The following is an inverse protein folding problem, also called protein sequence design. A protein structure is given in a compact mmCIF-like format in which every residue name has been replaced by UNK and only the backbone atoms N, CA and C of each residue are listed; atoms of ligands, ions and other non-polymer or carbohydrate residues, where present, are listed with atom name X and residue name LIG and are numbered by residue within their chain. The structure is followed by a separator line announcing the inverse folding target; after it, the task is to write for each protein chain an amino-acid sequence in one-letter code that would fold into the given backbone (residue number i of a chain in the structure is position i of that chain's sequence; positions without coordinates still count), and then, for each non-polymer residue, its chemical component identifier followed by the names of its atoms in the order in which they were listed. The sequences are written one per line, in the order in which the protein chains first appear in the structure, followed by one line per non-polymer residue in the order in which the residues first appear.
data_IF_152884004021
#
_entry.id   IF_152884004021
#
_cell.length_a   1.000
_cell.length_b   1.000
_cell.length_c   1.000
_cell.angle_alpha   90.00
_cell.angle_beta   90.00
_cell.angle_gamma   90.00
#
_symmetry.space_group_name_H-M   'P 1'
#
loop_
_entity.id
_entity.type
_entity.pdbx_description
1 polymer ?
#
# COMPACT_ATOMS: atom_id res chain seq x y z
N UNK A 1 0.61 -11.04 -16.09
CA UNK A 1 0.25 -9.75 -16.74
C UNK A 1 0.56 -8.47 -16.27
N UNK A 2 1.15 -7.35 -17.24
CA UNK A 2 1.56 -6.22 -17.27
C UNK A 2 1.05 -5.58 -15.92
N UNK A 3 1.62 -4.88 -15.09
CA UNK A 3 0.92 -3.58 -14.31
C UNK A 3 0.03 -2.58 -15.14
N UNK A 4 -0.65 -1.52 -14.14
CA UNK A 4 -1.04 -1.14 -14.87
C UNK A 4 0.05 0.44 -14.68
N UNK A 5 0.26 1.36 -15.47
CA UNK A 5 1.06 2.19 -15.98
C UNK A 5 0.72 3.85 -14.93
N UNK A 6 -0.78 3.70 -15.29
CA UNK A 6 -1.78 4.82 -14.75
C UNK A 6 -2.88 4.36 -13.89
N UNK A 7 -3.19 5.28 -12.83
CA UNK A 7 -4.02 4.88 -11.42
C UNK A 7 -5.75 4.41 -12.82
N UNK A 8 -6.18 5.58 -14.16
CA UNK A 8 -7.06 5.18 -14.71
C UNK A 8 -7.63 3.87 -15.16
N UNK A 9 -6.23 2.89 -15.54
CA UNK A 9 -6.33 1.79 -15.84
C UNK A 9 -6.19 0.54 -14.71
N UNK A 10 -6.54 1.07 -13.51
CA UNK A 10 -6.57 -0.16 -12.85
C UNK A 10 -8.21 -0.52 -12.65
N UNK A 11 -8.25 -1.83 -12.89
CA UNK A 11 -9.33 -2.50 -12.22
C UNK A 11 -9.23 -3.56 -11.27
N UNK A 12 -8.59 -3.80 -11.04
CA UNK A 12 -8.07 -5.45 -9.65
C UNK A 12 -7.47 -4.53 -8.66
N UNK A 13 -6.85 -4.82 -7.61
CA UNK A 13 -5.84 -4.54 -7.01
C UNK A 13 -4.37 -5.33 -7.78
N UNK A 14 -4.62 -6.52 -8.29
CA UNK A 14 -3.64 -6.86 -8.72
C UNK A 14 -3.07 -5.76 -10.32
N UNK A 15 -3.81 -5.48 -10.58
CA UNK A 15 -3.28 -4.49 -11.66
C UNK A 15 -2.39 -2.79 -11.04
N UNK A 16 -2.29 -3.25 -9.48
CA UNK A 16 -1.17 -2.21 -9.34
C UNK A 16 -0.29 -2.60 -8.79
N UNK A 17 0.67 -1.37 -9.58
CA UNK A 17 2.09 -1.86 -8.88
C UNK A 17 2.53 -2.01 -7.57
N UNK A 18 3.75 -3.01 -7.67
CA UNK A 18 3.96 -4.14 -6.42
C UNK A 18 3.15 -4.74 -5.39
N UNK A 19 1.55 -4.53 -5.97
CA UNK A 19 0.58 -5.62 -4.94
C UNK A 19 0.61 -6.92 -5.78
N UNK A 20 0.81 -7.85 -4.73
CA UNK A 20 0.82 -9.38 -5.22
C UNK A 20 -0.73 -9.85 -4.04
N UNK A 21 -0.43 -11.29 -4.35
CA UNK A 21 -1.35 -12.01 -3.54
C UNK A 21 -1.17 -11.62 -2.25
N UNK A 22 -0.36 -11.72 -1.89
CA UNK A 22 -0.49 -11.64 -0.29
C UNK A 22 -0.89 -9.96 0.06
N UNK A 23 -0.27 -9.18 -0.49
CA UNK A 23 -1.04 -7.78 -0.55
C UNK A 23 -2.39 -7.60 -0.70
N UNK A 24 -2.75 -8.32 -1.49
CA UNK A 24 -4.18 -7.99 -2.38
C UNK A 24 -4.94 -8.96 -0.34
N UNK A 25 -4.29 -9.91 0.22
CA UNK A 25 -5.31 -10.33 1.22
C UNK A 25 -5.49 -9.53 2.31
N UNK A 26 -4.24 -8.77 2.49
CA UNK A 26 -3.92 -7.80 3.67
C UNK A 26 -5.20 -6.65 3.14
N UNK A 27 -5.09 -6.10 1.78
CA UNK A 27 -6.45 -5.50 2.10
C UNK A 27 -7.62 -5.66 2.29
N UNK A 28 -7.81 -6.78 2.05
CA UNK A 28 -9.08 -7.53 1.80
C UNK A 28 -9.42 -7.80 3.55
N UNK A 29 -8.51 -7.86 4.43
CA UNK A 29 -8.37 -7.61 6.04
C UNK A 29 -8.87 -6.78 6.36
N UNK A 30 -8.11 -6.08 5.66
CA UNK A 30 -8.34 -3.92 6.40
C UNK A 30 -9.92 -3.66 5.72
N UNK A 31 -10.71 -4.49 4.88
CA UNK A 31 -11.60 -4.07 4.86
C UNK A 31 -12.03 -3.56 3.53
N UNK A 32 -10.75 -3.49 2.71
CA UNK A 32 -10.53 -2.71 1.44
C UNK A 32 -11.05 -3.59 0.09
N UNK A 33 -12.44 -2.98 -0.58
CA UNK A 33 -13.15 -4.28 -1.38
C UNK A 33 -12.65 -3.69 -3.05
N UNK A 34 -12.12 -2.68 -3.24
CA UNK A 34 -11.79 -2.38 -4.77
C UNK A 34 -10.67 -1.08 -4.75
N UNK A 35 -9.72 -0.63 -5.72
CA UNK A 35 -8.60 -0.39 -5.68
C UNK A 35 -9.11 1.42 -5.48
N UNK A 36 -10.04 1.52 -6.06
CA UNK A 36 -11.10 3.20 -5.58
C UNK A 36 -10.88 3.35 -3.76
N UNK A 37 -10.58 2.19 -2.96
CA UNK A 37 -11.14 2.57 -1.69
C UNK A 37 -9.54 2.92 -1.25
N UNK A 38 -8.32 2.97 -1.79
CA UNK A 38 -7.41 3.02 -1.13
C UNK A 38 -7.14 4.65 -1.55
N UNK A 39 -7.79 5.23 -2.47
CA UNK A 39 -7.98 6.86 -2.34
C UNK A 39 -8.40 7.87 -1.20
N UNK A 40 -7.34 8.74 -0.71
CA UNK A 40 -7.93 9.46 0.40
C UNK A 40 -7.11 8.61 1.78
N UNK A 41 -6.67 7.20 1.94
CA UNK A 41 -6.41 6.98 2.99
C UNK A 41 -5.13 6.90 3.33
N UNK A 42 -4.44 6.72 4.60
CA UNK A 42 -3.18 7.06 5.40
C UNK A 42 -2.77 5.89 5.37
N UNK A 43 -1.44 5.23 4.43
CA UNK A 43 -0.86 4.06 4.21
C UNK A 43 -0.29 3.81 5.72
N UNK A 44 0.43 4.85 6.41
CA UNK A 44 0.66 4.59 8.23
C UNK A 44 -0.10 3.74 8.92
N UNK A 45 -1.71 4.31 9.01
CA UNK A 45 -2.69 4.02 9.07
C UNK A 45 -3.19 2.21 8.82
N UNK A 46 -3.22 1.91 7.13
CA UNK A 46 -3.68 1.29 7.22
C UNK A 46 -2.22 -0.20 7.55
N UNK A 47 -0.88 0.55 7.94
CA UNK A 47 0.00 -0.54 8.42
C UNK A 47 -0.13 -0.40 9.36
N UNK A 48 -0.54 -0.09 10.30
CA UNK A 48 -0.89 -0.30 11.76
C UNK A 48 -1.93 -1.15 11.85
N UNK A 49 -3.04 -0.75 11.53
CA UNK A 49 -4.28 -1.48 11.72
C UNK A 49 -4.14 -3.05 11.36
N UNK A 50 -3.10 -3.35 10.32
CA UNK A 50 -3.07 -4.68 9.56
C UNK A 50 -1.99 -5.28 10.58
N UNK A 51 -0.70 -4.54 11.14
CA UNK A 51 -0.48 -5.35 12.43
C UNK A 51 -0.96 -5.57 13.48
N UNK A 52 -2.15 -4.58 14.05
CA UNK A 52 -3.56 -4.99 15.18
C UNK A 52 -4.24 -6.32 14.35
N UNK A 53 -4.30 -6.33 13.28
CA UNK A 53 -5.54 -7.47 13.10
C UNK A 53 -4.40 -8.69 12.89
N UNK A 54 -3.45 -8.63 12.65
CA UNK A 54 -1.99 -10.10 12.56
C UNK A 54 -1.46 -10.14 14.21
N UNK A 55 -1.77 -9.20 15.49
CA UNK A 55 -1.44 -9.37 16.69
C UNK A 55 0.08 -9.73 16.51
N UNK A 56 0.90 -8.87 15.26
CA UNK A 56 2.24 -8.88 15.55
C UNK A 56 3.13 -7.82 15.06
N UNK A 57 4.19 -7.55 15.08
CA UNK A 57 4.68 -6.83 13.99
C UNK A 57 5.01 -6.88 12.81
N UNK A 58 4.99 -6.25 11.40
CA UNK A 58 5.36 -6.66 10.44
C UNK A 58 6.88 -5.96 9.97
N UNK A 59 6.94 -6.65 8.86
CA UNK A 59 8.11 -6.04 7.98
C UNK A 59 7.63 -4.49 7.60
N UNK A 60 8.67 -3.63 7.78
CA UNK A 60 8.70 -2.20 7.55
C UNK A 60 8.04 -2.37 5.68
N UNK A 61 8.91 -3.34 4.83
CA UNK A 61 8.39 -3.23 3.48
C UNK A 61 7.41 -2.87 3.20
N UNK A 62 6.16 -3.87 4.48
CA UNK A 62 5.11 -4.07 4.16
C UNK A 62 3.94 -2.81 3.67
N UNK A 63 4.96 -1.89 4.78
CA UNK A 63 4.67 -0.46 4.66
C UNK A 63 4.43 0.34 3.84
N UNK A 64 5.73 0.03 2.81
CA UNK A 64 6.58 0.76 1.92
C UNK A 64 5.56 0.30 0.39
N UNK A 65 5.14 -1.03 0.64
CA UNK A 65 4.11 -1.36 -0.17
C UNK A 65 2.51 -0.76 -0.17
N UNK A 66 2.29 -0.30 1.24
CA UNK A 66 0.80 0.47 1.26
C UNK A 66 1.00 1.73 0.91
N UNK A 67 2.19 2.50 1.05
CA UNK A 67 2.94 3.77 0.74
C UNK A 67 2.46 3.96 -0.92
N UNK A 68 3.52 2.80 -1.54
CA UNK A 68 3.40 2.97 -3.24
C UNK A 68 1.96 2.56 -3.42
N UNK A 69 1.33 1.42 -2.90
CA UNK A 69 -0.03 1.38 -3.47
C UNK A 69 -1.17 2.51 -3.68
N UNK A 70 -1.16 3.49 -1.86
CA UNK A 70 -1.79 4.60 -1.87
C UNK A 70 -1.53 5.53 -3.20
N UNK A 71 -0.27 5.83 -2.96
CA UNK A 71 0.25 7.20 -4.13
C UNK A 71 -0.25 6.69 -5.56
N UNK A 72 -0.18 5.70 -6.10
CA UNK A 72 -0.60 5.02 -7.29
C UNK A 72 -2.17 5.67 -7.49
N UNK A 73 -2.40 5.22 -6.50
CA UNK A 73 -4.35 5.58 -7.14
C UNK A 73 -4.27 6.06 -7.21
N UNK A 74 -3.76 7.79 -6.09
CA UNK A 74 -3.86 9.15 -6.40
C UNK A 74 -3.22 9.82 -6.74
N UNK A 75 -2.52 9.09 -8.50
CA UNK A 75 -1.84 9.89 -9.33
C UNK A 75 -0.51 9.63 -9.65
N UNK A 76 0.25 9.20 -8.49
CA UNK A 76 1.79 8.84 -8.74
C UNK A 76 1.96 8.29 -9.72
N UNK A 77 3.19 8.28 -10.26
CA UNK A 77 3.80 7.55 -11.13
C UNK A 77 4.13 5.79 -10.58
N UNK A 78 4.33 4.96 -11.49
CA UNK A 78 4.32 3.29 -10.83
C UNK A 78 5.99 3.54 -10.07
N UNK A 79 6.01 4.06 -8.90
CA UNK A 79 7.29 3.40 -8.14
C UNK A 79 7.69 1.82 -7.86
N UNK A 80 8.56 1.96 -7.91
CA UNK A 80 8.71 0.33 -6.78
C UNK A 80 9.08 0.57 -5.72
N UNK A 81 8.44 -0.44 -4.66
CA UNK A 81 7.92 0.21 -2.94
C UNK A 81 9.60 0.54 -2.32
N UNK A 82 9.81 0.07 -2.84
CA UNK A 82 11.42 0.77 -2.13
C UNK A 82 11.96 2.67 -2.44
N UNK A 83 11.19 3.12 -3.56
CA UNK A 83 11.34 4.57 -3.87
C UNK A 83 10.61 5.06 -2.54
N UNK A 84 9.91 4.37 -1.48
CA UNK A 84 9.34 4.72 0.04
C UNK A 84 10.06 4.56 0.84
N UNK A 85 10.91 4.08 0.89
CA UNK A 85 11.40 3.78 1.77
C UNK A 85 12.46 4.70 2.65
N UNK A 86 12.86 5.67 2.64
CA UNK A 86 13.42 6.72 2.72
C UNK A 86 12.33 7.66 3.86
N UNK A 87 10.72 7.77 2.95
CA UNK A 87 9.81 8.55 3.60
C UNK A 87 9.26 8.15 4.87
N UNK A 88 9.14 6.35 4.65
CA UNK A 88 8.51 5.52 5.96
C UNK A 88 9.37 5.86 7.23
N UNK A 89 10.60 5.39 6.63
CA UNK A 89 11.81 5.70 7.91
C UNK A 89 11.51 7.13 8.78
N UNK A 90 11.29 8.16 7.50
CA UNK A 90 11.16 9.48 8.33
C UNK A 90 10.52 9.76 9.24
N UNK A 91 8.69 9.17 8.63
CA UNK A 91 7.47 9.18 9.11
C UNK A 91 7.12 8.38 10.37
N UNK A 92 7.78 7.07 10.25
CA UNK A 92 7.81 5.93 11.52
C UNK A 92 8.53 6.96 12.76
N UNK A 93 9.83 7.34 12.47
CA UNK A 93 10.79 8.23 13.35
C UNK A 93 9.79 8.70 14.36
N UNK A 94 9.08 9.83 13.53
CA UNK A 94 8.36 11.14 14.07
C UNK A 94 7.08 10.68 14.75
N UNK A 95 6.47 9.58 14.31
CA UNK A 95 5.57 8.90 15.32
C UNK A 95 6.00 8.25 17.11
N UNK A 96 7.33 8.03 16.94
CA UNK A 96 7.89 7.49 18.12
C UNK A 96 8.07 8.57 19.05
#
# INVERSE_FOLDING_TARGET
MAKAKHASEVRRFADIPNVGPATIADFELLGLTKPADLIGRDPYHLYQQLQRHQGQQLDPCVCDVMIASVRFMEGAPPHPWWHYTTERKLSLRRST
#
